data_IF_805598024049
#
_entry.id   IF_805598024049
#
_cell.length_a   1.000
_cell.length_b   1.000
_cell.length_c   1.000
_cell.angle_alpha   90.00
_cell.angle_beta   90.00
_cell.angle_gamma   90.00
#
_symmetry.space_group_name_H-M   'P 1'
#
loop_
_entity.id
_entity.type
_entity.pdbx_description
1 polymer ?
#
# COMPACT_ATOMS: atom_id res chain seq x y z
N UNK A 1 -34.24 -50.14 1.07
CA UNK A 1 -34.35 -49.25 0.30
C UNK A 1 -34.61 -47.96 1.15
N UNK A 2 -33.31 -47.68 1.86
CA UNK A 2 -33.00 -46.31 2.72
C UNK A 2 -31.52 -45.64 3.28
N UNK A 3 -30.14 -46.53 2.33
CA UNK A 3 -29.29 -45.60 2.05
C UNK A 3 -28.56 -44.98 1.27
N UNK A 4 -29.32 -44.83 0.11
CA UNK A 4 -28.76 -44.12 -1.39
C UNK A 4 -28.94 -42.53 -1.85
N UNK A 5 -29.57 -41.88 -0.94
CA UNK A 5 -29.99 -40.68 -1.28
C UNK A 5 -28.69 -39.53 -0.77
N UNK A 6 -27.72 -39.72 -0.21
CA UNK A 6 -26.63 -39.01 0.92
C UNK A 6 -25.55 -38.69 -0.59
N UNK A 7 -25.29 -39.59 -1.26
CA UNK A 7 -24.16 -39.28 -2.13
C UNK A 7 -24.32 -38.46 -3.19
N UNK A 8 -25.22 -38.14 -3.14
CA UNK A 8 -25.36 -37.07 -4.96
C UNK A 8 -25.52 -35.67 -4.36
N UNK A 9 -25.38 -35.26 -3.04
CA UNK A 9 -24.99 -33.79 -3.07
C UNK A 9 -23.40 -33.13 -2.66
N UNK A 10 -22.27 -34.42 -3.19
CA UNK A 10 -21.14 -34.08 -2.51
C UNK A 10 -20.27 -33.73 -3.91
N UNK A 11 -21.56 -33.95 -5.09
CA UNK A 11 -20.70 -33.97 -6.43
C UNK A 11 -20.95 -32.29 -7.30
N UNK A 12 -21.26 -31.37 -6.54
CA UNK A 12 -21.87 -29.88 -7.20
C UNK A 12 -21.29 -28.88 -6.69
N UNK A 13 -19.46 -29.07 -5.93
CA UNK A 13 -19.24 -27.93 -5.51
C UNK A 13 -18.42 -27.25 -6.47
N UNK A 14 -19.55 -26.50 -7.40
CA UNK A 14 -18.86 -25.63 -8.71
C UNK A 14 -17.88 -24.70 -7.36
N UNK A 15 -16.90 -24.47 -8.87
CA UNK A 15 -15.55 -23.63 -8.09
C UNK A 15 -16.29 -21.55 -7.91
N UNK A 16 -17.57 -21.96 -7.54
CA UNK A 16 -17.99 -20.29 -7.08
C UNK A 16 -16.82 -19.59 -6.01
N UNK A 17 -16.32 -20.23 -5.54
CA UNK A 17 -15.22 -19.49 -4.66
C UNK A 17 -14.05 -18.42 -5.21
N UNK A 18 -13.45 -18.96 -6.32
CA UNK A 18 -12.55 -18.58 -7.47
C UNK A 18 -12.91 -17.30 -7.79
N UNK A 19 -14.35 -17.09 -8.25
CA UNK A 19 -14.32 -16.22 -9.39
C UNK A 19 -14.55 -14.69 -8.52
N UNK A 20 -14.68 -14.93 -7.04
CA UNK A 20 -15.76 -14.30 -6.39
C UNK A 20 -14.33 -13.09 -5.91
N UNK A 21 -13.36 -13.82 -5.58
CA UNK A 21 -11.95 -13.47 -4.97
C UNK A 21 -10.84 -12.16 -6.38
N UNK A 22 -10.98 -12.74 -7.35
CA UNK A 22 -10.66 -11.86 -8.58
C UNK A 22 -11.87 -10.61 -8.86
N UNK A 23 -12.73 -10.54 -7.99
CA UNK A 23 -13.70 -8.82 -8.33
C UNK A 23 -12.65 -8.11 -7.31
N UNK A 24 -12.49 -8.64 -6.40
CA UNK A 24 -11.89 -7.75 -5.16
C UNK A 24 -10.89 -6.56 -5.52
N UNK A 25 -10.45 -5.36 -5.14
CA UNK A 25 -9.32 -4.98 -4.88
C UNK A 25 -8.40 -5.20 -4.04
N UNK A 26 -7.57 -6.28 -4.66
CA UNK A 26 -6.33 -6.91 -4.20
C UNK A 26 -5.65 -5.87 -3.04
N UNK A 27 -4.95 -4.70 -3.21
CA UNK A 27 -4.23 -4.08 -2.44
C UNK A 27 -5.12 -3.77 -1.22
N UNK A 28 -6.82 -3.52 -1.17
CA UNK A 28 -7.74 -3.35 0.23
C UNK A 28 -7.20 -4.60 0.97
N UNK A 29 -7.86 -5.99 0.32
CA UNK A 29 -7.87 -7.24 1.00
C UNK A 29 -6.61 -7.76 1.34
N UNK A 30 -5.74 -7.63 0.26
CA UNK A 30 -4.13 -8.12 1.32
C UNK A 30 -3.32 -6.69 2.50
N UNK A 31 -4.17 -6.30 2.45
CA UNK A 31 -3.37 -4.61 3.11
C UNK A 31 -4.16 -4.59 4.61
N UNK A 32 -5.57 -5.58 4.97
CA UNK A 32 -6.12 -5.23 6.13
C UNK A 32 -5.45 -5.48 7.05
N UNK A 33 -4.12 -6.16 7.55
CA UNK A 33 -3.50 -6.38 8.73
C UNK A 33 -2.38 -4.72 8.86
N UNK A 34 -2.43 -4.30 7.89
CA UNK A 34 -1.60 -3.06 7.84
C UNK A 34 -2.30 -1.91 7.79
N UNK A 35 -3.08 -1.62 7.67
CA UNK A 35 -4.26 -0.49 7.92
C UNK A 35 -3.98 0.31 9.63
N UNK A 36 -3.97 -0.25 10.27
CA UNK A 36 -3.88 0.07 11.72
C UNK A 36 -2.42 0.92 12.09
N UNK A 37 -1.33 0.53 11.22
CA UNK A 37 -0.16 1.28 11.51
C UNK A 37 -0.49 2.60 10.12
N UNK A 38 -1.07 2.55 8.79
CA UNK A 38 -1.76 3.71 8.27
C UNK A 38 -1.76 5.11 9.27
N UNK A 39 -2.84 4.48 10.31
CA UNK A 39 -3.11 5.38 11.41
C UNK A 39 -2.56 5.72 12.47
N UNK A 40 -1.90 4.75 12.78
CA UNK A 40 -0.94 5.04 13.70
C UNK A 40 0.58 4.10 13.49
N UNK A 41 1.61 4.95 13.36
CA UNK A 41 2.97 4.11 12.20
C UNK A 41 3.88 3.62 13.24
N UNK A 42 4.99 2.75 13.20
CA UNK A 42 5.82 2.21 13.86
C UNK A 42 6.37 3.56 14.98
N UNK A 43 6.27 3.22 16.78
CA UNK A 43 7.47 4.57 17.06
C UNK A 43 8.82 3.56 17.64
N UNK A 44 9.03 2.36 17.06
CA UNK A 44 9.95 2.11 17.83
C UNK A 44 10.48 0.87 17.18
N UNK A 45 11.28 0.20 17.26
CA UNK A 45 11.91 -1.07 16.40
C UNK A 45 11.22 -2.27 16.47
N UNK A 46 10.79 -2.43 17.76
CA UNK A 46 9.45 -3.51 18.18
C UNK A 46 8.18 -3.43 17.04
N UNK A 47 7.76 -2.45 17.00
CA UNK A 47 6.59 -2.32 16.62
C UNK A 47 6.67 -1.97 15.29
N UNK A 48 8.23 -1.44 14.55
CA UNK A 48 8.52 -1.56 13.17
C UNK A 48 9.03 -3.05 12.44
N UNK A 49 9.21 -4.05 13.14
CA UNK A 49 9.70 -5.43 12.88
C UNK A 49 8.26 -6.09 12.86
N UNK A 50 7.59 -5.40 13.77
CA UNK A 50 5.98 -6.34 13.52
C UNK A 50 5.69 -5.68 12.40
N UNK A 51 5.29 -4.80 11.35
CA UNK A 51 4.86 -3.94 10.47
C UNK A 51 5.45 -4.96 9.37
N UNK A 52 7.22 -4.80 9.50
CA UNK A 52 7.72 -5.48 8.84
C UNK A 52 7.51 -6.86 8.00
N UNK A 53 7.22 -7.95 8.96
CA UNK A 53 6.81 -9.26 8.78
C UNK A 53 4.94 -9.04 8.51
N UNK A 54 4.03 -8.03 8.80
CA UNK A 54 3.05 -7.80 7.66
C UNK A 54 3.10 -7.16 6.07
N UNK A 55 4.37 -6.81 6.25
CA UNK A 55 4.97 -6.39 4.55
C UNK A 55 4.96 -7.91 3.89
N UNK A 56 5.62 -8.73 4.43
CA UNK A 56 5.87 -10.02 4.21
C UNK A 56 4.57 -10.67 3.49
N UNK A 57 3.77 -10.85 4.81
CA UNK A 57 2.65 -11.64 4.31
C UNK A 57 1.58 -10.68 3.50
N UNK A 58 1.97 -9.44 3.49
CA UNK A 58 0.92 -8.47 1.86
C UNK A 58 1.48 -8.78 0.66
N UNK A 59 2.45 -9.02 0.56
CA UNK A 59 3.64 -9.26 -0.89
C UNK A 59 3.48 -10.87 -0.90
N UNK A 60 3.10 -11.83 -0.39
CA UNK A 60 2.89 -13.29 -0.74
C UNK A 60 1.20 -13.22 -0.99
N UNK A 61 0.56 -12.28 -0.17
CA UNK A 61 -1.31 -12.56 -0.61
C UNK A 61 -1.19 -11.57 -1.97
N UNK A 62 -0.42 -10.80 -2.18
CA UNK A 62 -0.49 -9.81 -3.56
C UNK A 62 -0.02 -10.71 -4.83
N UNK A 63 1.13 -11.45 -4.45
CA UNK A 63 1.71 -12.52 -5.40
C UNK A 63 0.39 -13.79 -6.02
N UNK A 64 0.10 -14.11 -4.46
CA UNK A 64 -0.97 -15.47 -4.47
C UNK A 64 -2.19 -14.87 -5.76
N UNK A 65 -2.53 -13.72 -5.32
CA UNK A 65 -3.80 -13.08 -6.16
C UNK A 65 -3.45 -12.95 -7.33
N UNK A 66 -2.32 -12.61 -8.26
CA UNK A 66 -1.80 -12.06 -9.44
C UNK A 66 -2.04 -13.80 -10.11
N UNK A 67 -1.24 -14.63 -9.03
CA UNK A 67 -0.99 -15.75 -9.95
C UNK A 67 -2.58 -16.64 -10.13
N UNK A 68 -3.60 -16.74 -9.07
CA UNK A 68 -4.90 -17.19 -8.96
C UNK A 68 -6.12 -15.95 -10.08
N UNK A 69 -5.45 -15.10 -10.01
CA UNK A 69 -6.26 -14.30 -10.97
C UNK A 69 -5.56 -13.84 -12.57
N UNK A 70 -4.54 -14.83 -12.75
CA UNK A 70 -4.05 -14.26 -14.72
C UNK A 70 -3.77 -13.51 -14.62
N UNK A 71 -3.15 -12.37 -13.83
CA UNK A 71 -3.23 -11.21 -13.47
C UNK A 71 -1.54 -10.78 -14.18
N UNK A 72 -1.59 -10.30 -15.00
CA UNK A 72 0.31 -10.12 -16.01
C UNK A 72 0.74 -9.51 -14.79
N UNK A 73 2.21 -9.17 -15.02
CA UNK A 73 3.11 -8.39 -14.47
C UNK A 73 2.93 -7.09 -14.25
N UNK A 74 1.82 -6.65 -15.74
CA UNK A 74 1.91 -5.18 -15.98
C UNK A 74 0.69 -4.40 -14.68
N UNK A 75 -0.31 -5.53 -14.25
CA UNK A 75 -1.15 -5.57 -13.37
C UNK A 75 -0.88 -3.91 -12.36
N UNK A 76 -1.51 -3.02 -12.44
CA UNK A 76 -0.73 -1.84 -11.85
C UNK A 76 -0.72 -2.14 -10.03
N UNK A 77 -1.50 -2.62 -9.66
CA UNK A 77 -1.09 -2.99 -7.99
C UNK A 77 -0.11 -3.87 -8.20
N UNK A 78 0.34 -5.11 -8.69
CA UNK A 78 1.50 -5.92 -8.71
C UNK A 78 2.94 -5.41 -9.17
N UNK A 79 2.25 -4.76 -10.12
CA UNK A 79 3.62 -3.64 -10.64
C UNK A 79 4.29 -2.98 -9.39
N UNK A 80 3.50 -2.01 -8.72
CA UNK A 80 3.55 -1.02 -7.35
C UNK A 80 4.64 -2.08 -6.42
N UNK A 81 3.59 -3.22 -5.75
CA UNK A 81 4.16 -4.11 -4.85
C UNK A 81 6.06 -4.99 -5.68
N UNK A 82 6.02 -5.03 -6.60
CA UNK A 82 7.08 -5.33 -6.91
C UNK A 82 7.99 -4.16 -6.85
N UNK A 83 7.75 -3.03 -7.04
CA UNK A 83 8.38 -1.61 -7.17
C UNK A 83 9.14 -1.37 -5.59
N UNK A 84 8.15 -1.57 -4.57
CA UNK A 84 8.16 -1.45 -3.53
C UNK A 84 9.22 -1.70 -2.81
N UNK A 85 10.07 -3.09 -3.02
CA UNK A 85 10.92 -4.20 -2.51
C UNK A 85 11.60 -3.07 -1.94
N UNK A 86 12.43 -2.51 -2.48
CA UNK A 86 13.34 -1.61 -2.09
C UNK A 86 13.15 -0.50 -1.24
N UNK A 87 11.72 -0.37 -1.10
CA UNK A 87 11.66 0.58 0.41
C UNK A 87 11.44 -0.22 1.27
N UNK A 88 10.73 -1.29 1.28
CA UNK A 88 10.25 -2.40 2.69
C UNK A 88 11.84 -2.83 2.60
N UNK A 89 12.98 -3.33 1.72
CA UNK A 89 14.00 -3.95 2.16
C UNK A 89 14.38 -3.02 2.70
N UNK A 90 14.59 -1.63 2.39
CA UNK A 90 15.46 -0.70 3.05
C UNK A 90 14.95 -0.09 4.41
N UNK A 91 13.63 -0.06 4.92
CA UNK A 91 13.22 0.00 5.98
C UNK A 91 13.06 -0.98 7.01
N UNK A 92 12.98 -1.93 6.63
CA UNK A 92 12.92 -3.47 7.43
C UNK A 92 14.01 -4.77 7.78
N UNK A 93 15.26 -4.00 6.44
CA UNK A 93 16.15 -4.57 7.13
C UNK A 93 17.06 -3.66 8.28
N UNK A 94 17.80 -4.63 9.30
CA UNK A 94 18.29 -3.54 10.58
C UNK A 94 18.98 -3.55 10.32
N UNK A 95 19.25 -2.35 10.87
CA UNK A 95 21.09 -1.83 10.63
C UNK A 95 20.72 -0.97 9.41
N UNK A 96 20.21 -0.96 8.19
CA UNK A 96 19.90 0.06 7.46
C UNK A 96 20.03 1.08 7.99
N UNK A 97 20.64 2.00 6.80
CA UNK A 97 20.92 3.55 6.93
C UNK A 97 18.90 4.30 6.85
N UNK A 98 17.84 3.80 6.04
CA UNK A 98 16.76 3.83 5.56
C UNK A 98 16.00 3.96 7.32
N UNK A 99 16.21 2.58 8.09
CA UNK A 99 15.38 2.34 9.06
C UNK A 99 16.48 3.16 10.25
N UNK A 100 17.17 3.64 10.34
CA UNK A 100 17.87 4.19 11.30
C UNK A 100 17.18 5.59 11.11
N UNK A 101 17.30 6.15 10.29
CA UNK A 101 16.75 7.46 9.51
C UNK A 101 15.22 7.04 10.21
N UNK A 102 14.62 6.78 9.95
CA UNK A 102 13.48 6.52 10.33
C UNK A 102 12.86 6.01 12.08
N UNK A 103 13.63 5.36 12.30
CA UNK A 103 13.79 5.05 13.97
C UNK A 103 13.71 6.36 14.99
N UNK A 104 14.83 7.57 14.21
CA UNK A 104 15.12 8.42 14.69
C UNK A 104 14.13 9.67 15.13
N UNK A 105 13.13 9.76 14.15
CA UNK A 105 11.75 10.19 14.23
C UNK A 105 10.56 9.68 14.47
N UNK A 106 10.21 8.42 14.33
CA UNK A 106 8.88 7.25 14.52
C UNK A 106 8.57 7.86 15.43
N UNK A 107 8.67 8.13 16.73
CA UNK A 107 8.04 8.36 17.72
C UNK A 107 7.11 10.29 17.47
N UNK A 108 8.05 11.01 16.35
CA UNK A 108 7.60 12.36 16.37
C UNK A 108 6.47 12.36 15.03
N UNK A 109 6.41 10.80 13.70
CA UNK A 109 5.41 10.53 13.66
C UNK A 109 4.15 10.39 13.93
N UNK A 110 4.37 9.29 14.50
CA UNK A 110 3.47 8.99 15.32
C UNK A 110 2.37 10.02 16.14
N UNK A 111 3.18 10.87 16.81
CA UNK A 111 2.76 11.94 17.38
C UNK A 111 2.41 13.37 16.52
N UNK A 112 2.44 13.30 15.01
CA UNK A 112 2.35 14.45 14.44
C UNK A 112 0.66 13.78 13.49
N UNK A 113 0.45 12.05 13.34
CA UNK A 113 -0.47 11.88 12.85
C UNK A 113 -2.14 12.61 13.19
N UNK A 114 -2.23 13.13 14.14
CA UNK A 114 -3.29 14.07 14.09
C UNK A 114 -3.87 14.87 13.08
N UNK A 115 -2.50 15.44 13.11
CA UNK A 115 -2.36 16.48 12.18
C UNK A 115 -1.96 16.40 10.67
N UNK A 116 -1.61 15.34 10.38
CA UNK A 116 -2.02 14.56 9.13
C UNK A 116 -3.04 13.99 8.62
N UNK A 117 -3.78 13.61 9.33
CA UNK A 117 -4.87 12.71 9.14
C UNK A 117 -5.78 14.17 8.07
N UNK A 118 -6.00 14.85 8.15
CA UNK A 118 -6.68 15.63 7.21
C UNK A 118 -6.08 15.91 5.52
N UNK A 119 -5.14 15.86 5.58
CA UNK A 119 -3.81 15.35 4.85
C UNK A 119 -4.79 14.19 4.03
N UNK A 120 -4.66 12.99 4.27
CA UNK A 120 -5.49 11.56 4.10
C UNK A 120 -6.84 11.48 4.05
N UNK A 121 -7.51 11.99 4.54
CA UNK A 121 -8.88 12.31 4.69
C UNK A 121 -9.63 12.11 3.12
N UNK A 122 -8.58 13.27 2.58
CA UNK A 122 -8.80 13.66 1.17
C UNK A 122 -8.51 12.32 -0.57
N UNK A 123 -8.21 11.24 0.26
CA UNK A 123 -7.84 10.11 -0.37
C UNK A 123 -7.77 9.02 -0.51
N UNK A 124 -8.11 8.57 0.36
CA UNK A 124 -8.96 7.29 0.64
C UNK A 124 -9.50 6.80 -0.27
N UNK A 125 -10.54 7.33 -1.16
CA UNK A 125 -11.80 7.01 -2.30
C UNK A 125 -10.85 6.96 -3.28
N UNK A 126 -10.06 7.71 -3.55
CA UNK A 126 -9.25 7.94 -4.90
C UNK A 126 -8.44 7.01 -5.20
N UNK A 127 -7.17 6.30 -4.30
CA UNK A 127 -6.33 5.44 -4.14
C UNK A 127 -7.13 4.18 -4.23
N UNK A 128 -8.28 3.70 -3.56
CA UNK A 128 -8.91 2.50 -3.83
C UNK A 128 -9.37 2.47 -4.99
N UNK A 129 -10.33 3.28 -6.08
CA UNK A 129 -10.41 3.58 -7.05
C UNK A 129 -9.24 2.92 -8.08
N UNK A 130 -8.07 3.93 -7.96
CA UNK A 130 -6.89 3.55 -8.65
C UNK A 130 -6.51 3.04 -9.10
N UNK A 131 -6.47 2.02 -7.69
CA UNK A 131 -5.75 0.40 -7.53
C UNK A 131 -7.17 -0.60 -8.30
N UNK A 132 -8.32 -0.21 -8.46
CA UNK A 132 -9.39 -0.94 -8.74
C UNK A 132 -8.99 -1.98 -9.81
N UNK A 133 -9.81 -3.11 -9.41
CA UNK A 133 -9.58 -4.18 -10.67
C UNK A 133 -9.86 -3.54 -12.08
N UNK A 134 -10.97 -2.67 -11.88
CA UNK A 134 -11.07 -1.79 -13.67
C UNK A 134 -10.18 -0.33 -13.61
N UNK A 135 -9.03 -1.42 -14.51
CA UNK A 135 -8.11 -0.05 -14.70
C UNK A 135 -8.55 1.26 -14.79
N UNK A 136 -7.93 2.15 -14.19
CA UNK A 136 -8.30 3.78 -14.83
C UNK A 136 -7.50 4.01 -15.81
N UNK A 137 -8.15 4.68 -17.29
CA UNK A 137 -7.80 4.55 -18.39
C UNK A 137 -7.57 5.88 -18.67
N UNK A 138 -8.66 6.66 -18.18
CA UNK A 138 -8.82 7.83 -18.90
C UNK A 138 -7.47 9.31 -18.06
N UNK A 139 -7.08 9.81 -19.15
CA UNK A 139 -5.77 10.13 -19.03
C UNK A 139 -6.29 11.63 -18.58
N UNK A 140 -6.96 12.41 -18.15
CA UNK A 140 -7.58 13.25 -17.39
C UNK A 140 -7.96 13.30 -16.18
N UNK A 141 -8.93 12.05 -15.93
CA UNK A 141 -8.81 10.78 -14.71
C UNK A 141 -7.46 10.39 -14.20
N UNK A 142 -6.47 10.44 -14.50
CA UNK A 142 -5.38 9.60 -14.16
C UNK A 142 -4.59 10.91 -13.59
N UNK A 143 -4.41 12.47 -14.03
CA UNK A 143 -4.40 13.22 -14.11
C UNK A 143 -4.68 14.29 -13.25
N UNK A 144 -5.64 13.78 -12.54
CA UNK A 144 -6.56 14.45 -11.31
C UNK A 144 -6.34 13.55 -10.28
N UNK A 145 -6.45 12.26 -10.30
CA UNK A 145 -5.50 11.74 -9.36
C UNK A 145 -4.04 11.82 -9.03
N UNK A 146 -2.99 11.90 -9.66
CA UNK A 146 -1.78 12.34 -9.84
C UNK A 146 -1.47 14.19 -8.85
N UNK A 147 -2.42 14.79 -9.01
CA UNK A 147 -2.42 16.00 -8.67
C UNK A 147 -2.96 15.92 -7.10
N UNK A 148 -3.81 15.29 -6.62
CA UNK A 148 -4.41 14.97 -5.73
C UNK A 148 -3.61 13.98 -4.53
N UNK A 149 -2.50 12.90 -5.13
CA UNK A 149 -1.43 12.50 -4.34
C UNK A 149 -0.05 12.96 -4.05
N UNK A 150 0.11 13.53 -5.37
CA UNK A 150 1.34 14.96 -5.41
C UNK A 150 0.61 15.63 -4.09
N UNK A 151 -0.37 16.30 -3.90
CA UNK A 151 -1.29 17.74 -3.10
C UNK A 151 -0.95 17.17 -1.45
N UNK A 152 -1.33 15.49 -1.14
CA UNK A 152 -1.26 15.09 -0.44
C UNK A 152 0.34 15.13 0.45
N UNK A 153 1.00 14.27 -0.72
CA UNK A 153 2.40 14.01 -0.03
C UNK A 153 3.56 15.33 0.54
N UNK A 154 2.56 16.47 -0.11
CA UNK A 154 2.95 17.94 0.02
C UNK A 154 2.79 18.74 1.04
N UNK A 155 1.16 17.61 1.90
CA UNK A 155 0.51 18.33 2.81
C UNK A 155 1.13 17.51 3.84
N UNK A 156 1.41 16.23 4.22
CA UNK A 156 1.80 15.52 4.60
C UNK A 156 3.33 15.81 5.76
N UNK A 157 4.07 15.81 4.40
CA UNK A 157 5.58 16.65 4.26
C UNK A 157 5.72 18.24 5.00
N UNK A 158 4.53 18.84 4.86
CA UNK A 158 4.85 19.59 5.09
C UNK A 158 4.42 20.20 7.21
N UNK A 159 3.27 19.56 7.47
CA UNK A 159 3.25 19.00 8.83
C UNK A 159 4.29 18.29 9.50
N UNK A 160 5.27 17.29 9.02
CA UNK A 160 6.18 16.48 9.39
C UNK A 160 7.34 18.04 9.82
N UNK A 161 7.69 18.63 8.91
CA UNK A 161 8.58 20.17 8.91
C UNK A 161 7.85 20.59 10.16
N UNK A 162 7.08 21.27 10.02
CA UNK A 162 6.64 22.00 11.49
C UNK A 162 6.34 21.42 12.58
N UNK A 163 6.32 20.02 12.72
CA UNK A 163 6.28 19.22 14.05
C UNK A 163 7.62 18.40 14.22
N UNK A 164 8.01 18.27 13.26
CA UNK A 164 9.53 17.02 13.69
C UNK A 164 10.64 17.56 13.01
N UNK A 165 10.50 18.89 12.14
CA UNK A 165 11.80 19.63 11.80
C UNK A 165 12.49 19.03 10.25
N UNK A 166 13.14 19.99 9.42
CA UNK A 166 13.61 19.68 8.40
C UNK A 166 13.64 18.38 7.74
N UNK A 167 15.00 17.84 8.43
CA UNK A 167 15.64 16.50 8.26
C UNK A 167 14.09 15.80 8.46
N UNK A 168 13.19 15.36 9.21
CA UNK A 168 12.09 14.61 9.03
C UNK A 168 11.53 14.92 7.99
N UNK A 169 11.14 15.53 8.07
CA UNK A 169 10.65 16.13 6.04
C UNK A 169 11.09 15.47 4.76
N UNK A 170 12.94 15.67 5.17
CA UNK A 170 13.30 14.53 4.14
C UNK A 170 13.82 13.26 4.02
N UNK A 171 13.49 12.67 5.09
CA UNK A 171 13.33 11.36 5.49
C UNK A 171 12.46 10.93 5.32
N UNK A 172 10.91 11.39 4.97
CA UNK A 172 9.47 11.33 4.88
C UNK A 172 9.45 11.17 3.29
N UNK A 173 10.50 12.83 2.43
CA UNK A 173 10.22 12.44 1.00
C UNK A 173 10.97 11.00 0.69
N UNK A 174 12.37 10.92 1.12
CA UNK A 174 12.88 9.95 0.53
C UNK A 174 12.18 8.40 0.86
N UNK A 175 11.70 8.26 1.94
CA UNK A 175 10.61 7.03 1.69
C UNK A 175 8.97 7.46 0.27
N UNK A 176 8.72 7.62 0.53
CA UNK A 176 7.64 8.24 -0.71
C UNK A 176 8.34 7.85 -1.87
N UNK A 177 9.65 8.61 -2.19
CA UNK A 177 10.60 8.03 -3.10
C UNK A 177 10.43 6.45 -3.43
N UNK A 178 11.46 5.81 -2.77
CA UNK A 178 11.80 4.65 -2.05
C UNK A 178 10.75 3.56 -2.49
N UNK A 179 9.38 4.03 -1.64
CA UNK A 179 8.18 3.01 -2.10
C UNK A 179 7.66 3.62 -3.70
N UNK A 180 8.15 4.23 -4.48
CA UNK A 180 7.78 4.65 -5.94
C UNK A 180 6.32 4.88 -5.89
N UNK A 181 5.55 4.82 -4.72
CA UNK A 181 4.44 5.42 -5.21
C UNK A 181 3.42 6.45 -5.63
N UNK A 182 4.71 7.88 -5.40
CA UNK A 182 4.44 8.66 -6.77
C UNK A 182 4.81 8.42 -8.21
N UNK A 183 5.36 7.71 -8.70
CA UNK A 183 6.04 7.03 -9.53
C UNK A 183 4.94 6.39 -10.24
N UNK A 184 4.02 5.63 -9.42
CA UNK A 184 2.94 4.93 -9.81
C UNK A 184 1.77 5.16 -10.00
N UNK A 185 1.71 6.44 -8.94
CA UNK A 185 0.05 7.37 -9.43
C UNK A 185 0.35 8.20 -9.74
N UNK A 186 1.81 8.55 -10.52
CA UNK A 186 2.02 10.03 -11.36
C UNK A 186 3.04 9.34 -12.48
N UNK A 187 2.34 8.74 -13.65
CA UNK A 187 3.47 8.01 -14.41
C UNK A 187 4.54 9.50 -14.90
N UNK A 188 3.82 10.30 -15.27
CA UNK A 188 4.82 11.02 -15.41
C UNK A 188 5.28 12.56 -14.97
N UNK A 189 5.80 11.60 -13.58
CA UNK A 189 6.66 12.36 -12.82
C UNK A 189 7.93 12.63 -12.56
N UNK A 190 8.57 11.89 -13.70
CA UNK A 190 10.32 11.36 -14.15
C UNK A 190 10.07 12.52 -15.06
N UNK A 191 9.37 12.97 -16.31
CA UNK A 191 9.71 13.68 -16.98
C UNK A 191 9.67 15.50 -17.03
N UNK A 192 9.23 15.68 -15.92
CA UNK A 192 9.33 17.35 -15.57
C UNK A 192 10.18 17.70 -14.15
N UNK A 193 11.13 17.21 -13.40
CA UNK A 193 12.58 17.20 -12.81
C UNK A 193 13.79 16.89 -13.49
#
# INVERSE_FOLDING_TARGET
MKFLIVVILLSFGEPFAQSQVCELNPMFFCSFEIEPFLQSPPEDEDSLVHLCGLFVKYFRCMRTFATKCDKSEDYRPYKYIQDARNFVGGLCFEGSFLQQDYLRFAKCYKNAMPEIRPCQEKFDTDHDYYFSPYEVKDPETIEDICKKHRANVGCISEVIRMKCGGEAKHVFLRIVQLSKYLLVTCPKFDEVN
#
